data_IF_047342901045
#
_entry.id   IF_047342901045
#
_cell.length_a   1.000
_cell.length_b   1.000
_cell.length_c   1.000
_cell.angle_alpha   90.00
_cell.angle_beta   90.00
_cell.angle_gamma   90.00
#
_symmetry.space_group_name_H-M   'P 1'
#
loop_
_entity.id
_entity.type
_entity.pdbx_description
1 polymer ?
#
# COMPACT_ATOMS: atom_id res chain seq x y z
N UNK A 1 13.91 6.35 -7.68
CA UNK A 1 14.89 5.08 -7.36
C UNK A 1 16.24 5.19 -7.80
N UNK A 2 17.54 4.52 -6.77
CA UNK A 2 18.49 5.29 -7.08
C UNK A 2 19.59 4.08 -7.54
N UNK A 3 20.65 3.92 -8.47
CA UNK A 3 21.53 3.14 -9.23
C UNK A 3 22.12 1.92 -8.02
N UNK A 4 22.53 2.70 -6.69
CA UNK A 4 22.96 2.09 -5.67
C UNK A 4 22.54 1.18 -4.80
N UNK A 5 21.01 1.21 -5.04
CA UNK A 5 20.79 -0.18 -4.28
C UNK A 5 20.54 -1.51 -5.34
N UNK A 6 20.83 -1.23 -6.68
CA UNK A 6 20.61 -2.50 -7.69
C UNK A 6 21.57 -3.68 -7.11
N UNK A 7 22.54 -3.55 -6.31
CA UNK A 7 23.17 -4.61 -6.17
C UNK A 7 22.39 -5.24 -4.76
N UNK A 8 21.87 -4.55 -3.63
CA UNK A 8 21.23 -4.98 -2.87
C UNK A 8 20.09 -5.72 -3.25
N UNK A 9 19.50 -5.28 -4.27
CA UNK A 9 17.95 -5.66 -5.29
C UNK A 9 18.30 -6.92 -6.09
N UNK A 10 19.20 -6.76 -6.19
CA UNK A 10 19.74 -8.02 -7.41
C UNK A 10 19.87 -9.24 -6.56
N UNK A 11 20.75 -8.93 -4.71
CA UNK A 11 20.59 -10.24 -4.49
C UNK A 11 19.48 -10.75 -3.62
N UNK A 12 18.44 -10.20 -3.61
CA UNK A 12 16.75 -10.29 -3.22
C UNK A 12 16.03 -11.30 -4.32
N UNK A 13 16.15 -10.70 -6.01
CA UNK A 13 16.19 -11.35 -7.07
C UNK A 13 16.62 -12.73 -6.81
N UNK A 14 17.83 -12.44 -7.16
CA UNK A 14 18.62 -13.65 -7.34
C UNK A 14 17.68 -15.06 -6.06
N UNK A 15 17.94 -14.28 -5.02
CA UNK A 15 17.60 -15.72 -4.23
C UNK A 15 15.85 -15.77 -3.99
N UNK A 16 14.88 -15.13 -4.80
CA UNK A 16 13.53 -15.45 -4.96
C UNK A 16 13.89 -16.52 -6.41
N UNK A 17 14.49 -16.16 -7.29
CA UNK A 17 14.13 -16.93 -8.49
C UNK A 17 14.97 -18.44 -8.52
N UNK A 18 15.98 -18.55 -7.40
CA UNK A 18 16.27 -19.74 -6.76
C UNK A 18 15.53 -20.56 -6.38
N UNK A 19 14.34 -20.00 -5.58
CA UNK A 19 13.23 -20.74 -5.05
C UNK A 19 12.18 -20.66 -5.89
N UNK A 20 12.29 -20.91 -7.53
CA UNK A 20 11.59 -20.59 -8.64
C UNK A 20 10.38 -20.10 -8.27
N UNK A 21 10.51 -18.69 -7.77
CA UNK A 21 9.49 -17.48 -7.45
C UNK A 21 9.70 -16.57 -8.62
N UNK A 22 8.68 -15.62 -9.36
CA UNK A 22 9.03 -14.47 -9.64
C UNK A 22 9.04 -13.26 -8.57
N UNK A 23 10.04 -12.27 -9.45
CA UNK A 23 10.01 -11.17 -8.27
C UNK A 23 9.63 -9.99 -8.84
N UNK A 24 8.87 -8.96 -8.06
CA UNK A 24 8.42 -7.68 -7.77
C UNK A 24 8.50 -6.88 -7.19
N UNK A 25 8.93 -5.84 -7.31
CA UNK A 25 9.17 -4.43 -6.78
C UNK A 25 8.09 -3.49 -6.81
N UNK A 26 7.65 -2.87 -5.56
CA UNK A 26 6.37 -1.76 -5.74
C UNK A 26 7.31 -0.57 -5.89
N UNK A 27 6.74 0.37 -6.88
CA UNK A 27 7.06 2.02 -7.21
C UNK A 27 6.31 2.83 -6.56
N UNK A 28 6.31 3.71 -5.92
CA UNK A 28 5.54 4.75 -5.56
C UNK A 28 6.26 6.20 -4.67
N UNK A 29 5.77 6.97 -4.24
CA UNK A 29 6.25 8.49 -3.82
C UNK A 29 5.39 8.64 -2.63
N UNK A 30 5.80 9.07 -1.77
CA UNK A 30 5.02 9.24 -0.20
C UNK A 30 4.41 10.87 -0.56
N UNK A 31 4.71 11.55 -1.71
CA UNK A 31 4.05 12.63 -1.05
C UNK A 31 3.97 13.33 -0.04
N UNK A 32 2.57 13.87 0.21
CA UNK A 32 2.63 14.51 1.52
C UNK A 32 2.85 13.74 2.77
N UNK A 33 3.02 12.35 2.76
CA UNK A 33 3.61 11.78 3.97
C UNK A 33 5.22 11.64 4.29
N UNK A 34 5.65 12.03 3.43
CA UNK A 34 7.49 12.09 3.39
C UNK A 34 7.72 13.44 4.50
N UNK A 35 8.52 13.41 5.11
CA UNK A 35 8.86 14.30 6.22
C UNK A 35 10.34 14.83 6.01
N UNK A 36 10.36 16.57 6.11
CA UNK A 36 11.88 17.37 5.33
C UNK A 36 12.69 16.50 6.00
N UNK A 37 12.92 16.38 7.38
CA UNK A 37 14.15 15.29 7.78
C UNK A 37 14.65 14.14 7.27
N UNK A 38 13.87 13.68 6.26
CA UNK A 38 13.66 11.91 6.35
C UNK A 38 14.63 12.48 4.11
N UNK A 39 13.61 13.52 3.73
CA UNK A 39 13.70 13.69 2.29
C UNK A 39 14.90 15.05 1.70
N UNK A 40 15.08 15.67 2.75
CA UNK A 40 15.99 16.74 2.79
C UNK A 40 15.26 17.89 2.17
N UNK A 41 14.44 17.64 1.95
CA UNK A 41 13.49 19.12 0.88
C UNK A 41 12.23 19.17 1.62
N UNK A 42 11.47 19.88 1.51
CA UNK A 42 10.37 20.49 1.66
C UNK A 42 8.87 19.51 0.94
N UNK A 43 8.55 18.64 1.19
CA UNK A 43 7.69 17.11 0.89
C UNK A 43 6.67 18.24 -0.40
N UNK A 44 6.28 17.35 -1.32
CA UNK A 44 5.60 17.65 -2.77
C UNK A 44 3.83 17.22 -2.76
N UNK A 45 3.01 17.29 -3.06
CA UNK A 45 2.00 16.64 -3.30
C UNK A 45 1.25 17.15 -4.60
N UNK A 46 -0.04 16.86 -4.99
CA UNK A 46 -0.91 17.44 -5.42
C UNK A 46 -1.37 18.92 -5.35
N UNK A 47 -1.63 19.26 -3.83
CA UNK A 47 -1.50 20.64 -3.92
C UNK A 47 -0.86 20.84 -2.18
N UNK A 48 -0.92 22.18 -2.07
CA UNK A 48 0.04 22.54 -1.08
C UNK A 48 -0.83 22.51 0.84
N UNK A 49 -0.11 22.09 2.00
CA UNK A 49 -0.91 22.13 2.86
C UNK A 49 -0.04 21.73 4.13
N UNK A 50 -0.46 21.78 5.39
CA UNK A 50 -0.26 21.04 6.27
C UNK A 50 -0.36 19.67 6.72
N UNK A 51 0.41 18.50 6.39
CA UNK A 51 0.07 16.92 6.58
C UNK A 51 0.26 16.92 8.75
N UNK A 52 -1.02 16.34 9.23
CA UNK A 52 -1.01 16.71 10.65
C UNK A 52 -0.62 15.01 11.05
N UNK A 53 -0.51 13.95 9.84
CA UNK A 53 0.07 12.78 10.02
C UNK A 53 1.35 12.45 10.69
N UNK A 54 1.81 13.34 9.35
CA UNK A 54 3.52 14.00 8.98
C UNK A 54 3.88 14.78 9.44
N UNK A 55 3.50 15.74 10.36
CA UNK A 55 3.71 16.79 10.74
C UNK A 55 4.62 17.88 10.19
N UNK A 56 4.38 18.43 8.89
CA UNK A 56 5.10 18.58 7.81
C UNK A 56 4.19 19.63 6.82
N UNK A 57 5.08 20.72 6.76
CA UNK A 57 4.42 21.91 5.35
C UNK A 57 4.76 20.76 4.08
N UNK A 58 3.54 21.08 3.17
CA UNK A 58 4.08 20.40 2.08
C UNK A 58 3.56 21.37 1.16
N UNK A 59 4.30 21.27 -0.12
CA UNK A 59 4.44 21.74 -1.30
C UNK A 59 3.44 21.40 -2.84
N UNK A 60 2.35 21.92 -2.82
CA UNK A 60 1.79 21.72 -4.47
C UNK A 60 3.00 21.45 -5.59
N UNK A 61 2.71 20.40 -6.25
CA UNK A 61 4.06 20.29 -7.43
C UNK A 61 3.54 21.36 -8.38
N UNK A 62 4.46 21.81 -9.20
CA UNK A 62 4.36 22.60 -10.39
C UNK A 62 4.48 21.53 -11.80
N UNK A 63 3.45 22.25 -13.02
CA UNK A 63 3.75 21.29 -14.11
C UNK A 63 4.61 20.48 -14.34
N UNK A 64 5.63 21.28 -14.46
CA UNK A 64 7.10 20.71 -14.61
C UNK A 64 7.58 19.80 -14.02
N UNK A 65 7.15 19.48 -12.53
CA UNK A 65 7.65 18.95 -12.03
C UNK A 65 6.74 17.32 -12.20
N UNK A 66 5.46 17.47 -12.32
CA UNK A 66 4.94 16.67 -12.49
C UNK A 66 4.71 15.85 -13.75
N UNK A 67 5.33 16.43 -14.96
CA UNK A 67 6.14 15.76 -15.97
C UNK A 67 7.10 15.07 -15.58
N UNK A 68 8.46 15.76 -15.13
CA UNK A 68 9.52 15.17 -14.29
C UNK A 68 8.79 14.04 -13.24
N UNK A 69 8.44 14.26 -12.44
CA UNK A 69 8.12 12.65 -11.50
C UNK A 69 7.68 11.38 -12.26
N UNK A 70 6.61 11.60 -13.34
CA UNK A 70 5.95 10.78 -14.45
C UNK A 70 6.90 9.96 -15.05
N UNK A 71 8.22 10.74 -15.73
CA UNK A 71 9.34 10.37 -16.41
C UNK A 71 10.28 9.47 -15.42
N UNK A 72 10.31 9.69 -14.25
CA UNK A 72 10.63 9.02 -12.81
C UNK A 72 10.31 7.93 -12.66
N UNK A 73 9.06 7.47 -12.54
CA UNK A 73 8.40 6.06 -12.73
C UNK A 73 9.20 5.18 -13.57
N UNK A 74 8.95 5.89 -14.85
CA UNK A 74 10.04 5.08 -16.10
C UNK A 74 11.17 4.43 -16.17
N UNK A 75 11.45 5.49 -15.33
CA UNK A 75 13.41 5.22 -14.52
C UNK A 75 13.73 4.56 -14.23
N UNK A 76 12.35 4.44 -12.98
CA UNK A 76 12.52 3.74 -11.91
C UNK A 76 12.46 1.74 -12.55
N UNK A 77 11.53 1.76 -13.47
CA UNK A 77 11.42 0.59 -13.94
C UNK A 77 12.46 0.12 -14.76
N UNK A 78 13.62 0.82 -15.52
CA UNK A 78 14.74 0.44 -15.52
C UNK A 78 15.53 -0.18 -14.34
N UNK A 79 15.40 0.55 -13.82
CA UNK A 79 16.51 0.41 -12.57
C UNK A 79 16.01 -1.30 -12.00
N UNK A 80 14.87 -1.45 -11.86
CA UNK A 80 14.44 -2.49 -11.13
C UNK A 80 14.40 -3.98 -12.66
N UNK A 81 14.56 -3.21 -13.80
CA UNK A 81 15.15 -5.01 -14.51
C UNK A 81 16.25 -4.81 -14.73
N UNK A 82 17.22 -3.75 -14.55
CA UNK A 82 18.79 -4.14 -13.92
C UNK A 82 18.93 -5.48 -13.02
N UNK A 83 17.92 -4.54 -11.92
CA UNK A 83 17.57 -5.66 -10.76
C UNK A 83 17.59 -6.94 -11.33
N UNK A 84 16.84 -7.28 -12.03
CA UNK A 84 16.32 -8.95 -12.16
C UNK A 84 14.97 -8.73 -11.97
N UNK A 85 13.95 -7.44 -11.90
CA UNK A 85 12.54 -8.10 -11.58
C UNK A 85 12.08 -8.28 -12.59
N UNK A 86 11.02 -9.19 -12.36
CA UNK A 86 10.22 -9.60 -13.19
C UNK A 86 8.80 -8.95 -13.76
N UNK A 87 8.58 -8.39 -12.78
CA UNK A 87 7.39 -6.99 -12.71
C UNK A 87 7.90 -5.90 -11.80
N UNK A 88 7.02 -4.90 -11.62
CA UNK A 88 6.50 -3.63 -10.83
C UNK A 88 5.49 -3.57 -10.78
N UNK A 89 5.01 -3.33 -9.54
CA UNK A 89 3.94 -2.79 -9.30
C UNK A 89 3.58 -1.04 -8.95
N UNK A 90 2.51 -0.30 -9.29
CA UNK A 90 2.66 0.91 -9.53
C UNK A 90 1.73 1.35 -8.24
N UNK A 91 2.19 2.12 -7.11
CA UNK A 91 1.34 2.48 -5.94
C UNK A 91 0.38 3.33 -6.70
N UNK A 92 -0.64 3.19 -6.51
CA UNK A 92 -1.93 4.47 -6.74
C UNK A 92 -2.72 4.13 -5.73
N UNK A 93 -2.60 4.12 -4.64
CA UNK A 93 -3.59 3.97 -3.10
C UNK A 93 -3.11 4.63 -2.00
N UNK A 94 -3.55 4.31 -1.23
CA UNK A 94 -3.51 4.72 0.27
C UNK A 94 -3.12 5.58 0.83
N UNK A 95 -3.48 7.14 -0.35
CA UNK A 95 -3.18 8.29 -0.19
C UNK A 95 -1.39 8.67 -0.42
N UNK A 96 -1.09 7.76 -1.05
CA UNK A 96 0.50 8.51 -2.18
C UNK A 96 0.25 9.06 -2.94
N UNK A 97 1.37 9.85 -3.13
CA UNK A 97 1.24 10.68 -4.35
C UNK A 97 0.39 10.80 -5.37
N UNK A 98 0.15 9.36 -6.16
CA UNK A 98 -0.91 9.12 -7.28
C UNK A 98 -2.25 9.32 -7.02
N UNK A 99 -2.13 8.83 -5.47
CA UNK A 99 -3.91 8.36 -4.83
C UNK A 99 -4.11 9.94 -4.34
N UNK A 100 -2.86 10.80 -4.29
CA UNK A 100 -3.25 12.07 -3.71
C UNK A 100 -3.63 13.05 -5.05
N UNK A 101 -3.53 12.84 -6.11
CA UNK A 101 -3.82 13.37 -7.18
C UNK A 101 -5.12 13.15 -7.55
N UNK A 102 -5.68 11.81 -7.24
CA UNK A 102 -6.82 11.19 -7.68
C UNK A 102 -8.11 11.23 -6.93
N UNK A 103 -7.14 11.45 -5.23
CA UNK A 103 -8.26 11.89 -4.18
C UNK A 103 -8.81 13.48 -4.36
N UNK A 104 -10.10 13.47 -4.00
CA UNK A 104 -10.58 15.30 -4.26
C UNK A 104 -9.98 16.01 -2.41
N UNK A 105 -9.61 14.81 -1.80
CA UNK A 105 -9.34 14.77 -0.41
C UNK A 105 -8.24 15.83 -0.13
N UNK A 106 -7.36 15.32 -1.12
CA UNK A 106 -5.92 15.89 -1.11
C UNK A 106 -5.88 16.65 -2.75
N UNK A 107 -6.45 16.63 -3.57
CA UNK A 107 -6.52 17.83 -4.77
C UNK A 107 -7.03 18.56 -4.75
N UNK A 108 -6.40 19.97 -4.51
CA UNK A 108 -7.63 20.95 -4.71
C UNK A 108 -7.12 22.10 -5.65
N UNK A 109 -6.60 21.44 -6.51
CA UNK A 109 -5.86 22.27 -8.10
C UNK A 109 -6.80 22.74 -8.58
N UNK A 110 -6.94 24.26 -9.27
CA UNK A 110 -7.64 24.38 -10.09
C UNK A 110 -7.17 24.35 -11.64
N UNK A 111 -5.74 23.77 -12.00
CA UNK A 111 -5.57 23.19 -13.12
C UNK A 111 -6.04 22.23 -13.86
N UNK A 112 -5.35 21.41 -15.23
CA UNK A 112 -5.69 20.58 -15.66
C UNK A 112 -5.16 19.29 -14.49
N UNK A 113 -4.71 19.33 -14.02
CA UNK A 113 -4.58 18.45 -13.05
C UNK A 113 -5.71 18.23 -11.81
N UNK A 114 -6.59 19.05 -11.81
CA UNK A 114 -7.86 18.98 -10.73
C UNK A 114 -8.86 19.53 -11.18
N UNK A 115 -10.09 19.27 -10.28
CA UNK A 115 -10.99 19.78 -10.13
C UNK A 115 -11.69 18.29 -10.65
N UNK A 116 -12.02 17.53 -12.06
CA UNK A 116 -13.25 16.85 -12.17
C UNK A 116 -11.86 15.57 -12.01
N UNK A 117 -12.90 14.59 -12.51
CA UNK A 117 -11.95 12.99 -12.17
C UNK A 117 -10.96 12.55 -13.28
N UNK A 118 -11.29 12.69 -14.46
CA UNK A 118 -10.61 13.01 -15.86
C UNK A 118 -9.48 14.33 -15.75
N UNK A 119 -9.21 14.95 -14.75
CA UNK A 119 -8.20 15.85 -14.70
C UNK A 119 -7.56 15.27 -14.03
N UNK A 120 -7.82 14.80 -12.61
CA UNK A 120 -7.67 14.38 -11.32
C UNK A 120 -6.69 12.97 -11.72
N UNK A 121 -7.01 11.83 -12.62
CA UNK A 121 -6.05 10.69 -12.96
C UNK A 121 -5.23 11.10 -14.16
N UNK A 122 -5.27 12.42 -14.79
CA UNK A 122 -4.06 13.13 -15.70
C UNK A 122 -2.59 12.40 -15.53
N UNK A 123 -1.87 12.86 -13.59
CA UNK A 123 -0.72 12.52 -13.22
C UNK A 123 -0.72 10.75 -13.58
N UNK A 124 -1.99 10.42 -13.16
CA UNK A 124 -1.68 8.84 -13.51
C UNK A 124 -1.03 7.87 -14.74
N UNK A 125 -2.35 8.85 -15.36
CA UNK A 125 -2.13 8.26 -16.99
C UNK A 125 -0.56 8.66 -17.33
N UNK A 126 0.10 9.67 -17.26
CA UNK A 126 1.00 10.27 -17.53
C UNK A 126 2.19 9.37 -17.16
N UNK A 127 2.10 9.05 -15.86
CA UNK A 127 3.16 8.01 -14.91
C UNK A 127 3.23 6.34 -15.60
N UNK A 128 1.66 6.27 -15.92
CA UNK A 128 1.61 4.80 -16.63
C UNK A 128 2.10 5.04 -18.49
N UNK A 129 2.01 5.80 -19.01
CA UNK A 129 2.58 6.11 -19.79
C UNK A 129 3.99 5.80 -19.90
N UNK A 130 4.64 6.57 -19.38
CA UNK A 130 6.08 6.02 -18.99
C UNK A 130 6.69 4.93 -18.73
N UNK A 131 6.19 4.20 -17.61
CA UNK A 131 5.77 2.94 -17.24
C UNK A 131 5.66 1.90 -18.00
N UNK A 132 4.79 1.86 -19.19
CA UNK A 132 4.39 0.70 -19.95
C UNK A 132 5.83 1.22 -21.06
N UNK A 133 6.01 1.88 -21.42
CA UNK A 133 6.81 2.25 -22.42
C UNK A 133 8.55 1.69 -21.78
N UNK A 134 8.61 1.81 -21.18
CA UNK A 134 10.10 1.42 -19.73
C UNK A 134 10.21 -0.31 -19.97
N UNK A 135 8.80 -1.14 -19.52
CA UNK A 135 8.36 -2.43 -18.76
C UNK A 135 8.53 -2.60 -20.58
N UNK A 136 7.75 -2.16 -21.46
CA UNK A 136 8.28 -3.34 -22.94
C UNK A 136 7.30 -4.36 -22.86
N UNK A 137 7.80 -5.22 -23.45
CA UNK A 137 6.77 -6.56 -23.29
C UNK A 137 7.11 -7.67 -22.43
N UNK A 138 8.54 -7.52 -21.43
CA UNK A 138 8.76 -8.76 -20.63
C UNK A 138 9.04 -8.36 -19.69
N UNK A 139 8.22 -7.26 -19.00
CA UNK A 139 7.85 -7.29 -17.57
C UNK A 139 6.47 -6.86 -16.96
N UNK A 140 6.24 -7.55 -16.67
CA UNK A 140 4.72 -7.09 -15.90
C UNK A 140 4.24 -6.03 -15.31
N UNK A 141 3.62 -5.40 -15.55
CA UNK A 141 2.89 -4.21 -14.87
C UNK A 141 1.79 -4.63 -14.70
N UNK A 142 1.78 -4.24 -12.81
CA UNK A 142 0.36 -4.35 -12.00
C UNK A 142 -0.19 -2.68 -11.08
N UNK A 143 -0.88 -2.86 -11.14
CA UNK A 143 -0.91 -1.27 -10.45
C UNK A 143 -1.90 -1.39 -8.99
N UNK A 144 -1.28 -1.33 -8.34
CA UNK A 144 -2.18 -1.52 -6.66
C UNK A 144 -3.05 -0.05 -6.18
N UNK A 145 -4.48 -0.15 -6.29
CA UNK A 145 -5.33 1.23 -6.04
C UNK A 145 -6.21 1.29 -5.00
N UNK A 146 -6.72 2.36 -4.60
CA UNK A 146 -7.68 1.86 -3.97
C UNK A 146 -9.33 1.73 -4.57
N UNK A 147 -10.20 0.96 -3.64
CA UNK A 147 -11.40 1.14 -4.05
C UNK A 147 -12.47 1.50 -3.57
N UNK A 148 -11.73 2.40 -2.27
CA UNK A 148 -12.52 3.54 -1.52
C UNK A 148 -11.10 4.21 -1.19
N UNK A 149 -11.16 5.60 -0.51
CA UNK A 149 -10.80 6.03 0.71
C UNK A 149 -10.67 5.81 1.76
N UNK A 150 -12.37 5.30 2.09
CA UNK A 150 -12.31 4.82 3.64
C UNK A 150 -12.59 6.12 4.58
N UNK A 151 -13.01 7.02 3.78
CA UNK A 151 -13.44 8.28 4.70
C UNK A 151 -14.45 9.00 3.41
N UNK A 152 -15.39 9.75 4.23
CA UNK A 152 -16.14 10.84 3.96
C UNK A 152 -15.14 12.11 3.11
N UNK A 153 -15.87 12.51 1.66
CA UNK A 153 -14.95 13.15 0.80
C UNK A 153 -13.04 12.43 0.27
N UNK A 154 -13.46 11.51 0.45
CA UNK A 154 -12.50 10.27 -0.22
C UNK A 154 -13.46 10.06 -1.13
N UNK A 155 -12.52 9.26 -2.11
CA UNK A 155 -12.76 8.75 -3.72
C UNK A 155 -13.84 7.95 -3.05
N UNK A 156 -14.89 7.04 -3.73
CA UNK A 156 -15.77 6.25 -3.79
C UNK A 156 -15.55 5.31 -4.84
N UNK A 157 -16.52 4.37 -4.73
CA UNK A 157 -16.98 3.47 -5.85
C UNK A 157 -16.83 3.37 -6.99
N UNK A 158 -17.88 4.11 -7.50
CA UNK A 158 -17.94 4.95 -8.67
C UNK A 158 -16.77 5.95 -9.48
N UNK A 159 -16.07 6.83 -8.63
CA UNK A 159 -15.31 7.18 -9.18
C UNK A 159 -13.75 5.87 -9.62
N UNK A 160 -13.86 5.24 -8.23
CA UNK A 160 -12.31 4.55 -8.89
C UNK A 160 -12.67 3.21 -9.45
N UNK A 161 -13.91 2.75 -9.78
CA UNK A 161 -14.20 1.80 -10.95
C UNK A 161 -13.93 2.47 -12.67
N UNK A 162 -14.31 3.71 -12.73
CA UNK A 162 -13.92 4.48 -13.46
C UNK A 162 -12.46 4.44 -13.47
N UNK A 163 -11.32 5.22 -12.89
CA UNK A 163 -10.00 4.80 -12.39
C UNK A 163 -9.29 3.58 -13.27
N UNK A 164 -10.47 2.32 -12.44
CA UNK A 164 -10.26 0.75 -12.90
C UNK A 164 -9.88 0.89 -14.19
N UNK A 165 -11.23 1.11 -14.79
CA UNK A 165 -11.36 1.05 -16.11
C UNK A 165 -10.33 2.06 -17.30
N UNK A 166 -10.13 3.17 -16.96
CA UNK A 166 -9.01 3.53 -17.33
C UNK A 166 -7.50 3.00 -17.33
N UNK A 167 -7.31 2.31 -16.45
CA UNK A 167 -6.20 1.47 -16.47
C UNK A 167 -6.03 0.18 -17.16
N UNK A 168 -7.36 -0.16 -17.03
CA UNK A 168 -7.63 -0.96 -18.14
C UNK A 168 -6.95 -0.76 -19.81
N UNK A 169 -8.20 -0.15 -19.81
CA UNK A 169 -8.20 -0.11 -21.03
C UNK A 169 -7.75 1.16 -21.92
N UNK A 170 -7.32 2.38 -21.14
CA UNK A 170 -6.27 3.03 -21.89
C UNK A 170 -4.73 3.12 -21.55
N UNK A 171 -4.67 2.76 -20.37
CA UNK A 171 -3.47 2.51 -20.13
C UNK A 171 -2.34 1.18 -20.05
N UNK A 172 -3.29 0.38 -20.23
CA UNK A 172 -2.51 -1.16 -20.43
C UNK A 172 -2.02 -1.85 -19.28
N UNK A 173 -2.65 -1.80 -18.13
CA UNK A 173 -2.09 -1.70 -17.15
C UNK A 173 -2.20 -3.65 -16.93
N UNK A 174 -1.78 -4.77 -16.81
CA UNK A 174 -1.51 -6.26 -17.12
C UNK A 174 -2.44 -6.86 -15.76
N UNK A 175 -2.54 -6.21 -14.41
CA UNK A 175 -3.45 -6.09 -13.54
C UNK A 175 -3.60 -5.56 -12.47
N UNK A 176 -4.88 -5.14 -11.67
CA UNK A 176 -4.84 -4.70 -10.55
C UNK A 176 -5.02 -5.26 -9.57
N UNK A 177 -4.86 -4.74 -8.36
CA UNK A 177 -4.17 -5.04 -6.90
C UNK A 177 -5.31 -4.21 -6.33
N UNK A 178 -6.48 -4.73 -5.73
CA UNK A 178 -7.68 -3.74 -5.24
C UNK A 178 -7.60 -4.10 -3.63
N UNK A 179 -7.01 -2.53 -3.29
CA UNK A 179 -6.96 -2.13 -1.93
C UNK A 179 -8.08 -1.23 -1.65
N UNK A 180 -7.78 -0.61 -0.48
CA UNK A 180 -8.42 0.73 0.00
C UNK A 180 -7.79 1.20 1.52
N UNK A 181 -8.53 2.23 1.53
CA UNK A 181 -8.27 3.52 2.42
C UNK A 181 -6.97 4.41 2.24
N UNK A 182 -6.55 5.42 3.47
CA UNK A 182 -5.64 6.27 3.22
C UNK A 182 -4.96 6.71 4.28
N UNK A 183 -3.62 6.29 4.19
CA UNK A 183 -2.66 5.90 5.68
C UNK A 183 -2.84 7.04 6.30
N UNK A 184 -3.06 8.29 6.13
CA UNK A 184 -2.97 9.27 6.85
C UNK A 184 -4.24 9.77 7.19
N UNK A 185 -5.18 9.46 6.57
CA UNK A 185 -6.75 9.54 7.37
C UNK A 185 -7.82 8.29 8.04
N UNK A 186 -7.00 7.84 6.92
CA UNK A 186 -8.26 5.91 7.73
C UNK A 186 -7.33 5.06 7.65
N UNK A 187 -5.90 4.58 8.67
CA UNK A 187 -5.26 3.84 8.67
C UNK A 187 -5.86 2.48 8.71
N UNK A 188 -6.86 2.36 9.85
CA UNK A 188 -7.37 0.78 9.85
C UNK A 188 -8.29 0.56 9.09
N UNK A 189 -8.92 1.16 8.19
CA UNK A 189 -9.64 0.76 7.35
C UNK A 189 -8.84 -0.31 6.43
N UNK A 190 -7.40 0.37 6.08
CA UNK A 190 -6.45 -0.10 5.43
C UNK A 190 -6.38 -1.61 6.33
N UNK A 191 -6.03 -1.43 7.31
CA UNK A 191 -5.10 -2.38 8.13
C UNK A 191 -5.97 -3.61 9.03
N UNK A 192 -7.65 -3.34 9.03
CA UNK A 192 -8.26 -3.15 10.13
C UNK A 192 -7.81 -3.36 11.69
N UNK A 193 -8.98 -3.95 12.29
CA UNK A 193 -8.54 -4.03 14.25
C UNK A 193 -8.41 -2.37 14.64
N UNK A 194 -7.41 -2.67 15.74
CA UNK A 194 -6.81 -1.31 16.71
C UNK A 194 -5.11 -0.92 16.09
N UNK A 195 -5.10 0.26 16.15
CA UNK A 195 -3.91 0.49 16.47
C UNK A 195 -2.64 0.70 17.67
N UNK A 196 -1.77 -0.38 18.31
CA UNK A 196 -1.11 -0.31 19.38
C UNK A 196 -0.42 0.67 19.84
N UNK A 197 -1.32 1.81 20.54
CA UNK A 197 -0.69 3.28 20.17
C UNK A 197 0.64 3.12 21.15
N UNK A 198 0.28 2.05 22.72
CA UNK A 198 1.57 2.10 23.44
C UNK A 198 2.89 1.92 22.52
N UNK A 199 2.47 0.27 22.31
CA UNK A 199 3.59 0.25 21.21
C UNK A 199 3.94 1.03 20.16
N UNK A 200 3.45 1.58 19.31
CA UNK A 200 3.76 3.04 18.56
C UNK A 200 4.50 3.82 18.82
N UNK A 201 4.33 4.46 20.29
CA UNK A 201 4.88 5.80 20.48
C UNK A 201 6.25 5.04 21.52
N UNK A 202 6.18 3.40 21.92
CA UNK A 202 7.70 3.19 22.32
C UNK A 202 8.57 3.25 21.11
N UNK A 203 8.67 2.72 19.78
CA UNK A 203 9.73 3.03 19.03
C UNK A 203 9.30 4.29 18.40
N UNK A 204 9.04 4.78 18.69
CA UNK A 204 8.84 6.69 17.68
C UNK A 204 10.02 7.13 18.33
N UNK A 205 11.30 7.87 17.60
CA UNK A 205 12.19 8.49 17.63
C UNK A 205 11.95 9.96 17.79
N UNK A 206 10.87 10.59 17.88
CA UNK A 206 10.15 11.90 17.53
C UNK A 206 10.02 12.25 19.18
N UNK A 207 10.70 12.75 19.93
CA UNK A 207 10.96 13.78 21.18
C UNK A 207 9.53 13.86 22.19
N UNK A 208 8.83 14.87 21.48
CA UNK A 208 7.43 15.31 22.25
C UNK A 208 6.33 14.37 21.16
N UNK A 209 6.73 14.04 20.39
CA UNK A 209 5.32 13.52 19.70
C UNK A 209 4.70 12.61 20.18
N UNK A 210 5.48 11.57 20.69
CA UNK A 210 4.85 10.22 21.53
C UNK A 210 3.88 10.48 22.55
N UNK A 211 4.14 11.68 23.34
CA UNK A 211 3.33 12.48 23.99
C UNK A 211 1.70 12.34 23.41
N UNK A 212 2.10 13.10 22.91
CA UNK A 212 0.57 13.86 21.85
C UNK A 212 -0.38 13.05 21.38
N UNK A 213 0.53 11.87 20.53
CA UNK A 213 -0.04 10.59 20.17
C UNK A 213 -0.51 9.93 21.41
N UNK A 214 -0.06 9.32 22.32
CA UNK A 214 -0.21 8.74 23.66
C UNK A 214 -1.90 9.69 24.12
N UNK A 215 -1.87 10.73 24.41
CA UNK A 215 -2.87 11.25 24.25
C UNK A 215 -4.31 11.44 23.82
N UNK A 216 -3.80 11.50 22.63
CA UNK A 216 -4.91 11.56 21.04
C UNK A 216 -5.22 10.62 20.13
N UNK A 217 -4.19 9.70 20.14
CA UNK A 217 -4.21 8.52 18.80
C UNK A 217 -5.31 7.70 18.96
N UNK A 218 -6.25 7.00 19.93
CA UNK A 218 -6.96 6.93 20.20
C UNK A 218 -8.11 7.20 19.21
N UNK A 219 -8.18 8.51 19.84
CA UNK A 219 -9.40 9.58 18.79
C UNK A 219 -8.93 9.81 17.29
N UNK A 220 -7.51 9.89 16.89
CA UNK A 220 -7.22 10.30 16.02
C UNK A 220 -7.01 8.79 15.01
N UNK A 221 -7.11 7.95 15.41
CA UNK A 221 -6.67 6.48 14.37
C UNK A 221 -7.84 5.58 15.40
N UNK A 222 -9.34 5.63 14.88
CA UNK A 222 -10.26 5.25 15.18
C UNK A 222 -10.09 3.50 14.59
N UNK A 223 -10.54 2.41 15.20
CA UNK A 223 -10.40 1.03 15.37
C UNK A 223 -11.34 0.81 14.10
N UNK A 224 -10.79 -0.59 13.45
CA UNK A 224 -12.18 -0.57 12.36
C UNK A 224 -12.33 -2.47 12.41
N UNK A 225 -13.32 -2.60 12.71
CA UNK A 225 -13.15 -4.22 13.09
C UNK A 225 -12.87 -5.09 12.24
N UNK A 226 -11.81 -5.89 12.52
CA UNK A 226 -11.33 -7.28 11.66
C UNK A 226 -12.34 -8.26 11.08
N UNK A 227 -12.54 -8.76 9.80
CA UNK A 227 -13.06 -9.87 9.32
C UNK A 227 -12.20 -10.42 8.51
N UNK A 228 -12.08 -11.98 8.05
CA UNK A 228 -11.17 -12.30 7.01
C UNK A 228 -12.16 -11.72 5.68
N UNK A 229 -11.51 -11.60 5.12
CA UNK A 229 -11.40 -11.11 3.08
C UNK A 229 -12.26 -9.61 3.80
N UNK A 230 -12.02 -8.74 4.20
CA UNK A 230 -12.57 -7.70 4.78
C UNK A 230 -12.99 -6.80 3.58
N UNK A 231 -12.26 -6.60 2.40
CA UNK A 231 -12.94 -5.90 0.88
C UNK A 231 -13.12 -6.75 -0.28
N UNK A 232 -13.58 -8.03 0.05
CA UNK A 232 -14.63 -8.84 -0.64
C UNK A 232 -15.89 -8.41 -1.72
N UNK A 233 -16.50 -7.61 -0.74
CA UNK A 233 -17.75 -7.47 -0.76
C UNK A 233 -17.48 -6.17 -2.35
N UNK A 234 -16.59 -5.47 -1.75
CA UNK A 234 -16.60 -4.09 -3.11
C UNK A 234 -15.24 -4.55 -4.15
N UNK A 235 -14.52 -5.77 -3.76
CA UNK A 235 -13.80 -6.00 -4.90
C UNK A 235 -14.39 -6.95 -5.82
N UNK A 236 -15.67 -7.98 -5.58
CA UNK A 236 -16.43 -8.32 -6.35
C UNK A 236 -17.28 -7.43 -7.48
N UNK A 237 -17.60 -6.37 -7.13
CA UNK A 237 -17.82 -5.22 -8.09
C UNK A 237 -16.96 -4.80 -8.63
N UNK A 238 -16.00 -4.73 -8.45
CA UNK A 238 -14.74 -4.61 -9.67
C UNK A 238 -14.57 -5.78 -10.47
N UNK A 239 -14.50 -7.14 -10.17
CA UNK A 239 -14.55 -8.49 -10.86
C UNK A 239 -15.26 -8.57 -11.56
N UNK A 240 -16.56 -7.93 -11.48
CA UNK A 240 -17.76 -7.66 -12.18
C UNK A 240 -17.82 -6.83 -13.30
N UNK A 241 -17.41 -6.11 -13.06
CA UNK A 241 -17.17 -4.90 -14.16
C UNK A 241 -15.48 -4.80 -15.25
N UNK A 242 -14.74 -5.37 -14.33
CA UNK A 242 -13.45 -5.36 -15.44
C UNK A 242 -13.22 -6.97 -16.10
N UNK A 243 -12.16 -6.99 -16.67
CA UNK A 243 -11.94 -8.41 -18.03
C UNK A 243 -10.56 -8.43 -17.29
N UNK A 244 -9.82 -7.92 -16.77
CA UNK A 244 -8.17 -7.71 -16.64
C UNK A 244 -8.19 -8.75 -15.30
N UNK A 245 -6.93 -9.28 -15.48
CA UNK A 245 -6.60 -9.88 -14.27
C UNK A 245 -6.59 -9.22 -12.84
N UNK A 246 -7.39 -9.73 -11.70
CA UNK A 246 -7.00 -9.06 -10.78
C UNK A 246 -6.52 -9.51 -9.84
N UNK A 247 -5.88 -8.77 -8.46
CA UNK A 247 -5.29 -9.75 -7.20
C UNK A 247 -6.38 -9.07 -6.36
N UNK A 248 -6.56 -10.27 -5.10
CA UNK A 248 -7.28 -9.45 -4.07
C UNK A 248 -6.30 -9.32 -2.86
N UNK A 249 -6.75 -8.61 -2.51
CA UNK A 249 -5.49 -8.06 -1.10
C UNK A 249 -6.45 -7.58 0.02
N UNK A 250 -6.82 -8.09 1.16
CA UNK A 250 -7.09 -7.98 2.60
C UNK A 250 -7.79 -9.12 4.00
N UNK A 251 -7.05 -9.14 4.54
CA UNK A 251 -6.73 -10.31 5.83
C UNK A 251 -6.84 -11.64 5.21
N UNK A 252 -6.47 -12.34 4.75
CA UNK A 252 -6.88 -13.41 4.14
C UNK A 252 -5.77 -14.49 5.19
N UNK A 253 -6.06 -15.23 6.02
CA UNK A 253 -5.52 -15.54 6.99
C UNK A 253 -5.74 -17.77 7.00
N UNK A 254 -6.71 -17.74 5.90
CA UNK A 254 -7.14 -19.59 5.91
C UNK A 254 -6.83 -19.78 4.61
N UNK A 255 -6.90 -21.30 4.20
CA UNK A 255 -6.57 -21.88 2.60
C UNK A 255 -8.39 -21.70 2.39
N UNK A 256 -9.16 -21.82 3.09
CA UNK A 256 -10.35 -22.30 2.56
C UNK A 256 -11.09 -20.60 2.34
N UNK A 257 -10.62 -19.42 3.08
CA UNK A 257 -11.11 -18.04 2.14
C UNK A 257 -10.21 -17.75 0.82
N UNK A 258 -9.23 -17.92 1.18
CA UNK A 258 -8.24 -17.96 -0.31
C UNK A 258 -8.83 -18.54 -1.34
N UNK A 259 -9.12 -20.45 -1.50
CA UNK A 259 -9.94 -21.20 -1.95
C UNK A 259 -11.18 -20.30 -2.75
N UNK A 260 -12.56 -19.81 -1.35
CA UNK A 260 -13.31 -18.96 -1.59
C UNK A 260 -13.17 -17.60 -2.88
N UNK A 261 -12.18 -17.06 -2.46
CA UNK A 261 -11.58 -15.78 -3.50
C UNK A 261 -11.59 -15.97 -4.91
N UNK A 262 -10.54 -17.10 -5.11
CA UNK A 262 -10.37 -17.92 -6.27
C UNK A 262 -11.34 -18.29 -6.56
N UNK A 263 -12.21 -18.72 -5.97
CA UNK A 263 -13.48 -19.59 -6.65
C UNK A 263 -14.69 -18.54 -7.90
N UNK A 264 -14.30 -16.84 -6.37
CA UNK A 264 -15.05 -15.58 -6.90
C UNK A 264 -14.74 -15.13 -8.12
N UNK A 265 -13.62 -15.85 -8.60
CA UNK A 265 -12.73 -15.31 -10.20
C UNK A 265 -12.02 -14.45 -10.05
N UNK A 266 -11.08 -14.14 -8.96
CA UNK A 266 -9.82 -13.67 -8.71
C UNK A 266 -8.73 -14.61 -9.17
N UNK A 267 -7.87 -14.04 -10.18
CA UNK A 267 -6.51 -14.72 -10.47
C UNK A 267 -5.78 -15.14 -9.43
N UNK A 268 -5.21 -14.05 -8.82
CA UNK A 268 -3.97 -14.18 -7.27
C UNK A 268 -5.13 -13.26 -6.30
N UNK A 269 -4.24 -14.00 -5.30
CA UNK A 269 -4.20 -13.00 -4.00
C UNK A 269 -2.85 -12.72 -3.24
N UNK A 270 -3.11 -11.73 -2.89
CA UNK A 270 -1.92 -11.03 -1.89
C UNK A 270 -1.83 -11.40 -0.48
N UNK A 271 -0.81 -11.20 -0.13
CA UNK A 271 -0.70 -11.52 1.42
C UNK A 271 0.46 -10.52 1.93
N UNK A 272 0.16 -9.94 2.83
CA UNK A 272 1.18 -9.52 4.09
C UNK A 272 1.24 -9.91 5.51
N UNK A 273 0.23 -9.62 6.61
CA UNK A 273 0.51 -9.85 7.90
C UNK A 273 0.56 -11.62 7.69
N UNK A 274 -0.09 -11.92 7.30
CA UNK A 274 0.17 -13.96 7.09
C UNK A 274 1.45 -14.02 6.92
N UNK A 275 2.00 -13.94 5.88
CA UNK A 275 3.57 -14.21 5.40
C UNK A 275 4.90 -13.72 6.40
N UNK A 276 4.48 -12.46 7.26
CA UNK A 276 5.17 -11.69 8.02
C UNK A 276 4.83 -12.30 9.44
N UNK A 277 3.81 -13.09 9.90
CA UNK A 277 3.39 -13.67 10.86
C UNK A 277 4.24 -15.68 10.91
N UNK A 278 4.15 -15.99 9.58
CA UNK A 278 4.47 -17.31 9.06
C UNK A 278 4.75 -17.01 7.75
N UNK A 279 6.23 -17.35 7.77
CA UNK A 279 6.58 -17.18 6.00
C UNK A 279 6.39 -19.00 5.03
N UNK A 280 6.31 -19.44 6.20
CA UNK A 280 5.76 -20.83 5.47
C UNK A 280 4.55 -21.38 5.02
N UNK A 281 3.48 -20.23 5.57
CA UNK A 281 1.81 -20.33 5.15
C UNK A 281 1.75 -20.91 4.05
N UNK A 282 2.28 -20.64 2.63
CA UNK A 282 2.10 -21.00 1.93
C UNK A 282 2.17 -22.59 1.29
N UNK A 283 3.74 -22.94 1.60
CA UNK A 283 3.84 -24.49 1.88
C UNK A 283 3.42 -25.06 2.67
N UNK A 284 3.03 -24.94 4.12
CA UNK A 284 1.16 -25.10 4.75
C UNK A 284 0.30 -25.76 3.88
N UNK A 285 -0.39 -24.35 3.33
CA UNK A 285 -1.72 -24.41 2.52
C UNK A 285 -1.49 -25.46 1.25
N UNK A 286 -0.25 -26.53 0.71
CA UNK A 286 -0.22 -27.35 -0.26
C UNK A 286 -0.61 -28.73 0.18
N UNK A 287 0.09 -28.62 1.56
CA UNK A 287 0.07 -29.73 2.68
C UNK A 287 -1.27 -30.27 3.08
N UNK A 288 -1.91 -29.10 3.43
CA UNK A 288 -3.35 -29.09 4.45
C UNK A 288 -4.33 -28.29 4.05
N UNK A 289 -5.39 -29.20 3.40
CA UNK A 289 -6.68 -27.67 3.17
C UNK A 289 -7.48 -27.02 4.31
N UNK A 290 -7.03 -27.45 5.33
CA UNK A 290 -7.15 -26.61 6.77
C UNK A 290 -6.55 -25.56 6.87
N UNK A 291 -5.17 -25.42 6.61
CA UNK A 291 -4.23 -24.61 6.79
C UNK A 291 -4.68 -23.04 7.53
N UNK A 292 -4.19 -22.79 8.66
CA UNK A 292 -4.66 -21.14 8.52
C UNK A 292 -3.09 -20.52 9.51
N UNK A 293 -2.81 -19.26 9.54
CA UNK A 293 -1.97 -18.61 9.91
C UNK A 293 -2.44 -17.86 11.44
N UNK A 294 -1.67 -18.04 12.47
CA UNK A 294 -1.67 -17.69 13.76
C UNK A 294 -1.66 -16.17 13.86
N UNK A 295 -2.26 -14.89 12.30
CA UNK A 295 -1.87 -13.77 13.13
C UNK A 295 -3.27 -13.05 13.19
N UNK A 296 -2.75 -12.92 15.07
CA UNK A 296 -3.90 -12.20 16.00
C UNK A 296 -3.98 -11.05 15.44
N UNK A 297 -3.79 -10.61 14.61
CA UNK A 297 -4.26 -8.80 13.73
C UNK A 297 -4.21 -7.63 15.21
N UNK A 298 -3.21 -8.43 15.96
CA UNK A 298 -2.44 -6.99 16.83
C UNK A 298 -2.35 -5.62 15.87
N UNK A 299 -1.77 -5.87 15.59
CA UNK A 299 -1.16 -4.39 14.71
C UNK A 299 0.09 -4.33 15.13
N UNK A 300 0.48 -4.91 15.89
CA UNK A 300 2.60 -5.23 16.08
C UNK A 300 3.49 -4.63 15.30
N UNK A 301 3.46 -5.25 14.16
CA UNK A 301 4.13 -5.10 13.37
C UNK A 301 4.42 -3.55 12.39
N UNK A 302 3.01 -3.70 12.07
CA UNK A 302 2.48 -1.59 11.88
C UNK A 302 3.17 -1.33 13.00
N UNK A 303 2.85 -1.42 13.90
CA UNK A 303 3.08 -0.28 15.41
C UNK A 303 4.60 0.01 15.31
N UNK A 304 5.50 -0.93 15.03
CA UNK A 304 6.77 -0.50 15.20
C UNK A 304 7.61 0.14 13.79
N UNK A 305 6.88 0.28 12.78
CA UNK A 305 6.95 0.95 11.80
C UNK A 305 8.66 1.39 11.94
N UNK A 306 8.88 2.60 12.79
CA UNK A 306 9.32 3.40 13.47
C UNK A 306 10.69 2.68 13.74
N UNK A 307 11.01 1.58 13.94
CA UNK A 307 11.99 0.64 13.74
C UNK A 307 13.00 0.23 12.51
N UNK A 308 13.86 -0.14 12.93
CA UNK A 308 14.98 -0.70 12.33
C UNK A 308 14.43 -2.03 11.20
N UNK A 309 13.70 -2.66 12.08
CA UNK A 309 13.25 -4.32 11.78
C UNK A 309 11.87 -4.34 11.73
N UNK A 310 11.25 -4.73 10.29
CA UNK A 310 9.23 -5.60 10.48
C UNK A 310 9.87 -6.49 11.23
N UNK A 311 8.86 -6.78 12.00
CA UNK A 311 8.40 -8.03 12.29
C UNK A 311 7.30 -8.20 12.85
N UNK A 312 6.91 -9.99 13.59
CA UNK A 312 5.99 -10.71 14.22
C UNK A 312 6.15 -10.57 15.83
N UNK A 313 5.61 -9.88 16.35
CA UNK A 313 5.47 -9.94 17.80
C UNK A 313 5.77 -11.70 18.45
N UNK A 314 5.38 -12.86 17.44
CA UNK A 314 5.79 -13.78 17.99
C UNK A 314 7.13 -14.02 17.66
N UNK A 315 7.92 -13.84 16.91
CA UNK A 315 8.97 -13.84 16.50
C UNK A 315 10.47 -13.16 17.24
N UNK A 316 9.89 -12.26 18.35
CA UNK A 316 10.71 -11.40 18.96
C UNK A 316 10.78 -11.82 20.49
N UNK A 317 12.18 -12.22 20.93
CA UNK A 317 11.97 -12.40 22.65
C UNK A 317 12.11 -11.05 22.98
N UNK A 318 11.74 -11.27 24.68
CA UNK A 318 12.16 -10.28 25.79
C UNK A 318 11.26 -9.13 25.34
N UNK A 319 10.09 -8.85 25.00
CA UNK A 319 8.98 -7.99 24.69
C UNK A 319 9.10 -7.19 25.97
N UNK A 320 8.85 -5.90 26.16
CA UNK A 320 8.45 -5.66 27.43
C UNK A 320 6.96 -5.76 27.77
N UNK A 321 6.48 -6.21 29.19
CA UNK A 321 5.32 -6.50 29.21
C UNK A 321 4.61 -5.84 29.21
N UNK A 322 4.44 -4.59 28.96
CA UNK A 322 3.29 -3.61 28.95
C UNK A 322 3.07 -3.56 27.50
N UNK A 323 4.20 -3.81 26.52
CA UNK A 323 3.51 -4.03 24.80
C UNK A 323 3.35 -5.49 24.90
N UNK A 324 3.45 -6.56 25.49
CA UNK A 324 3.00 -8.24 25.68
C UNK A 324 1.38 -7.72 25.96
N UNK A 325 0.87 -7.10 27.21
CA UNK A 325 0.04 -6.87 27.64
C UNK A 325 -1.52 -6.19 26.86
N UNK A 326 -0.49 -5.25 25.56
CA UNK A 326 -1.04 -4.53 24.78
C UNK A 326 -1.84 -5.26 23.64
N UNK A 327 -1.00 -6.33 23.17
CA UNK A 327 -0.85 -7.04 22.23
C UNK A 327 -2.07 -8.02 22.67
N UNK A 328 -1.95 -8.82 24.23
CA UNK A 328 -3.06 -10.06 23.93
C UNK A 328 -4.21 -9.61 24.14
N UNK A 329 -4.43 -7.94 24.80
CA UNK A 329 -5.63 -7.36 24.83
C UNK A 329 -6.22 -6.84 22.93
N UNK A 330 -5.66 -6.91 22.27
CA UNK A 330 -5.86 -6.26 20.84
C UNK A 330 -6.04 -7.49 19.61
N UNK A 331 -5.23 -8.52 20.46
CA UNK A 331 -5.27 -9.71 19.21
C UNK A 331 -6.95 -10.67 18.97
N UNK A 332 -7.50 -10.78 17.95
CA UNK A 332 -8.63 -11.67 17.37
C UNK A 332 -8.57 -12.83 18.10
N UNK A 333 -9.15 -13.58 18.76
CA UNK A 333 -9.12 -14.67 19.45
C UNK A 333 -10.09 -15.42 17.89
#
# INVERSE_FOLDING_TARGET
>A
MRPDIIPGLKRITDAIHKEGAAASVQLGHCGNMSHKNICGCRPISASGGFNIYSPTLVRGMKPSEITAMAKAFGQAVHLAREAGMDAVEIHAGHGYLISQFLSPYTNHRKDEYGGSLHNRMRFMKMCMDEVMKAAGQDMAVLVKMNMRDGFKGGMELDETLEVAHTLQDECGAHALILSGGFVSRAPMYVMRGSMPIHTMTHYMPFGWLPLGVKMAGRFMIPSEPFKEAYFLEDALKFRAALKMPLVYVGGLTSREKIDEVLNDGFEFVSMARALLNDPSFVNKMKEDEHARCDCGHSNYCIARMYSIEMACHKHIQNLPKSIIKEIEKLEYK
#
